data_IF_263210107714
#
_entry.id   IF_263210107714
#
_cell.length_a   1.000
_cell.length_b   1.000
_cell.length_c   1.000
_cell.angle_alpha   90.00
_cell.angle_beta   90.00
_cell.angle_gamma   90.00
#
_symmetry.space_group_name_H-M   'P 1'
#
loop_
_entity.id
_entity.type
_entity.pdbx_description
1 polymer ?
#
# COMPACT_ATOMS: atom_id res chain seq x y z
N UNK A 1 -17.80 16.36 6.47
CA UNK A 1 -18.32 15.23 6.54
C UNK A 1 -17.37 14.61 5.40
N UNK A 2 -16.45 13.51 5.61
CA UNK A 2 -15.70 12.97 4.29
C UNK A 2 -17.38 11.71 3.52
N UNK A 3 -17.74 12.22 2.27
CA UNK A 3 -18.45 11.33 1.71
C UNK A 3 -17.76 10.06 1.39
N UNK A 4 -18.31 8.96 1.94
CA UNK A 4 -18.16 7.63 2.14
C UNK A 4 -17.98 7.18 0.11
N UNK A 5 -16.74 7.35 0.11
CA UNK A 5 -16.83 6.64 -1.17
C UNK A 5 -17.53 5.45 -1.51
N UNK A 6 -17.96 5.00 -2.81
CA UNK A 6 -19.62 4.04 -3.05
C UNK A 6 -18.40 2.93 -3.76
N UNK A 7 -18.39 2.29 -2.86
CA UNK A 7 -16.96 0.58 -3.91
C UNK A 7 -18.32 0.53 -5.01
N UNK A 8 -17.37 0.52 -6.06
CA UNK A 8 -17.54 0.25 -7.56
C UNK A 8 -17.82 -1.32 -7.05
N UNK A 9 -18.80 -1.97 -8.09
CA UNK A 9 -19.67 -3.73 -7.56
C UNK A 9 -18.91 -4.36 -9.01
N UNK A 10 -19.06 -3.78 -10.24
CA UNK A 10 -19.20 -4.54 -11.68
C UNK A 10 -18.50 -5.63 -11.55
N UNK A 11 -17.14 -5.61 -11.25
CA UNK A 11 -16.12 -6.40 -12.22
C UNK A 11 -16.37 -7.20 -10.78
N UNK A 12 -16.36 -7.29 -9.43
CA UNK A 12 -17.01 -8.10 -8.78
C UNK A 12 -17.96 -8.87 -8.80
N UNK A 13 -19.52 -8.49 -9.36
CA UNK A 13 -20.51 -9.31 -9.76
C UNK A 13 -20.07 -10.22 -10.58
N UNK A 14 -19.58 -9.37 -11.74
CA UNK A 14 -19.25 -10.06 -13.22
C UNK A 14 -18.19 -11.48 -12.88
N UNK A 15 -17.21 -11.26 -11.92
CA UNK A 15 -16.24 -12.30 -11.64
C UNK A 15 -16.14 -12.79 -10.29
N UNK A 16 -17.75 -13.32 -9.76
CA UNK A 16 -17.79 -13.06 -8.34
C UNK A 16 -17.37 -15.30 -8.31
N UNK A 17 -16.53 -14.80 -6.78
CA UNK A 17 -16.02 -15.88 -6.09
C UNK A 17 -16.28 -16.38 -5.62
N UNK A 18 -16.94 -18.31 -5.13
CA UNK A 18 -17.31 -18.45 -3.96
C UNK A 18 -17.43 -18.15 -2.56
N UNK A 19 -15.80 -17.75 -2.50
CA UNK A 19 -15.42 -17.65 -1.30
C UNK A 19 -15.65 -15.93 -0.93
N UNK A 20 -15.93 -15.23 -1.45
CA UNK A 20 -16.31 -13.56 -1.10
C UNK A 20 -17.39 -13.95 -0.74
N UNK A 21 -17.99 -14.54 -0.55
CA UNK A 21 -19.32 -14.67 0.61
C UNK A 21 -18.72 -14.76 2.16
N UNK A 22 -17.26 -15.15 2.52
CA UNK A 22 -17.09 -15.82 4.05
C UNK A 22 -15.81 -14.32 4.54
N UNK A 23 -15.84 -13.55 3.44
CA UNK A 23 -14.68 -12.30 4.26
C UNK A 23 -15.83 -11.06 3.63
N UNK A 24 -15.73 -10.28 4.81
CA UNK A 24 -15.97 -8.93 5.27
C UNK A 24 -14.25 -8.12 5.34
N UNK A 25 -14.40 -6.64 5.14
CA UNK A 25 -13.89 -6.06 5.54
C UNK A 25 -13.93 -5.07 6.05
N UNK A 26 -13.72 -4.36 7.51
CA UNK A 26 -14.01 -3.11 7.83
C UNK A 26 -13.02 -2.23 7.90
N UNK A 27 -12.91 -0.94 6.92
CA UNK A 27 -12.16 -0.59 6.30
C UNK A 27 -11.80 0.70 7.36
N UNK A 28 -12.40 1.00 9.21
CA UNK A 28 -11.81 2.07 9.89
C UNK A 28 -10.98 1.39 10.22
N UNK A 29 -11.80 0.22 11.34
CA UNK A 29 -10.69 -0.41 12.11
C UNK A 29 -9.44 -1.08 11.67
N UNK A 30 -9.41 -1.25 10.17
CA UNK A 30 -8.74 -1.82 9.11
C UNK A 30 -8.81 -3.53 9.70
N UNK A 31 -10.06 -4.35 9.82
CA UNK A 31 -10.34 -5.45 10.40
C UNK A 31 -11.02 -6.45 9.13
N UNK A 32 -9.95 -7.68 9.06
CA UNK A 32 -10.67 -8.89 8.07
C UNK A 32 -11.50 -9.47 9.19
N UNK A 33 -12.62 -10.09 8.35
CA UNK A 33 -13.28 -11.50 9.55
C UNK A 33 -14.01 -11.71 8.12
N UNK A 34 -13.41 -13.14 8.60
CA UNK A 34 -13.35 -14.43 7.72
C UNK A 34 -14.20 -15.56 8.49
N UNK A 35 -15.00 -15.95 7.75
CA UNK A 35 -15.80 -17.11 8.32
C UNK A 35 -16.53 -16.75 10.31
N UNK A 36 -16.71 -15.34 10.36
CA UNK A 36 -16.85 -14.77 11.44
C UNK A 36 -15.73 -14.28 12.32
N UNK A 37 -14.50 -14.97 12.17
CA UNK A 37 -13.57 -14.84 12.42
C UNK A 37 -12.36 -14.03 12.43
N UNK A 38 -12.68 -12.47 13.37
CA UNK A 38 -11.92 -11.47 13.35
C UNK A 38 -10.57 -11.49 13.46
N UNK A 39 -9.65 -12.28 13.49
CA UNK A 39 -8.46 -12.47 14.63
C UNK A 39 -7.27 -12.89 13.31
N UNK A 40 -7.60 -12.92 12.11
CA UNK A 40 -6.81 -12.60 11.00
C UNK A 40 -6.34 -11.55 10.75
N UNK A 41 -4.81 -11.76 10.47
CA UNK A 41 -3.54 -10.88 10.16
C UNK A 41 -3.74 -10.69 9.22
N UNK A 42 -3.55 -9.11 9.10
CA UNK A 42 -3.55 -8.87 7.61
C UNK A 42 -2.49 -8.65 6.67
N UNK A 43 -2.07 -9.17 5.66
CA UNK A 43 -0.43 -9.32 4.72
C UNK A 43 0.26 -7.91 5.18
N UNK A 44 -0.47 -7.09 5.12
CA UNK A 44 0.58 -6.03 5.44
C UNK A 44 1.20 -5.55 6.93
N UNK A 45 0.36 -6.32 7.63
CA UNK A 45 0.82 -6.37 9.46
C UNK A 45 1.84 -7.65 9.25
N UNK A 46 1.34 -8.86 8.73
CA UNK A 46 2.20 -9.83 8.91
C UNK A 46 3.95 -9.51 8.23
N UNK A 47 3.85 -8.69 7.30
CA UNK A 47 4.90 -7.87 6.13
C UNK A 47 5.65 -7.18 7.43
N UNK A 48 4.61 -6.16 7.75
CA UNK A 48 5.30 -5.23 8.74
C UNK A 48 6.31 -5.65 9.98
N UNK A 49 5.94 -6.64 10.54
CA UNK A 49 6.19 -7.82 11.84
C UNK A 49 7.39 -7.73 11.38
N UNK A 50 8.02 -8.19 10.28
CA UNK A 50 9.43 -8.69 10.03
C UNK A 50 10.52 -7.91 9.91
N UNK A 51 10.31 -5.93 9.97
CA UNK A 51 10.75 -5.27 9.56
C UNK A 51 11.01 -4.59 10.72
N UNK A 52 12.21 -3.40 11.11
CA UNK A 52 12.11 -2.09 12.39
C UNK A 52 10.47 -0.77 12.30
N UNK A 53 10.45 -0.81 13.61
CA UNK A 53 9.50 -0.19 13.12
C UNK A 53 9.92 1.29 13.07
N UNK A 54 9.05 2.43 12.81
CA UNK A 54 10.24 3.60 12.55
C UNK A 54 10.22 4.83 13.81
N UNK A 55 11.17 5.12 14.52
CA UNK A 55 11.18 5.42 15.39
C UNK A 55 11.73 6.86 15.37
N UNK A 56 10.75 7.97 15.30
CA UNK A 56 11.10 8.89 14.87
C UNK A 56 11.77 10.04 16.06
N UNK A 57 11.57 9.79 17.25
CA UNK A 57 13.25 9.83 18.49
C UNK A 57 14.18 9.82 18.00
N UNK A 58 14.60 8.11 17.90
CA UNK A 58 15.32 8.08 17.64
C UNK A 58 16.91 8.57 16.18
N UNK A 59 15.68 8.94 15.19
CA UNK A 59 16.32 9.21 14.02
C UNK A 59 16.30 10.86 14.03
N UNK A 60 15.63 11.40 15.32
CA UNK A 60 15.89 12.84 15.41
C UNK A 60 16.97 13.35 16.08
N UNK A 61 17.30 12.50 17.31
CA UNK A 61 18.29 12.41 18.13
C UNK A 61 19.43 12.57 17.29
N UNK A 62 19.59 11.33 16.17
CA UNK A 62 21.00 11.42 15.42
C UNK A 62 20.94 12.45 14.44
N UNK A 63 20.21 13.27 14.35
CA UNK A 63 20.41 14.83 13.28
C UNK A 63 20.84 15.62 14.00
N UNK A 64 20.24 15.68 15.35
CA UNK A 64 20.82 16.31 15.90
C UNK A 64 22.44 16.14 16.26
N UNK A 65 22.79 15.44 16.80
CA UNK A 65 23.96 14.64 17.33
C UNK A 65 25.48 14.90 15.68
N UNK A 66 24.86 15.27 14.58
CA UNK A 66 24.89 15.44 13.16
C UNK A 66 25.16 16.86 13.13
N UNK A 67 24.92 17.41 13.65
CA UNK A 67 24.45 19.04 13.11
C UNK A 67 23.29 19.13 12.24
N UNK A 68 22.50 18.41 11.83
CA UNK A 68 21.85 18.76 11.01
C UNK A 68 20.49 19.79 11.32
N UNK A 69 20.47 20.20 12.54
CA UNK A 69 19.32 21.58 12.53
C UNK A 69 20.04 23.02 12.82
N UNK A 70 21.46 23.11 12.90
CA UNK A 70 22.57 24.03 12.84
C UNK A 70 22.83 24.18 11.27
N UNK A 71 22.71 23.64 10.29
CA UNK A 71 23.40 23.80 8.91
C UNK A 71 21.82 24.36 8.57
N UNK A 72 22.79 25.82 7.94
CA UNK A 72 21.87 26.77 7.41
C UNK A 72 21.31 26.39 6.02
N UNK A 73 22.14 25.56 5.38
CA UNK A 73 21.79 24.93 3.95
C UNK A 73 20.70 23.57 4.40
N UNK A 74 20.58 23.38 5.06
CA UNK A 74 19.63 21.99 5.94
C UNK A 74 18.02 21.99 5.50
N UNK A 75 17.40 21.04 5.27
CA UNK A 75 15.83 21.11 5.19
C UNK A 75 15.63 21.65 6.85
N UNK A 76 16.22 21.08 7.78
CA UNK A 76 15.71 21.07 9.26
C UNK A 76 16.26 21.91 9.98
N UNK A 77 16.97 23.11 9.28
CA UNK A 77 17.66 24.36 9.95
C UNK A 77 16.61 25.04 10.73
N UNK A 78 16.95 25.51 12.20
CA UNK A 78 16.32 26.02 13.17
C UNK A 78 14.99 25.78 13.59
N UNK A 79 14.84 24.24 13.41
CA UNK A 79 13.05 23.84 13.11
C UNK A 79 13.43 22.74 14.58
N UNK A 80 12.60 22.75 15.98
CA UNK A 80 12.28 21.99 16.70
C UNK A 80 11.98 20.42 16.35
N UNK A 81 12.82 19.83 17.42
CA UNK A 81 12.35 18.37 17.31
C UNK A 81 10.35 18.18 17.48
N UNK A 82 9.30 18.84 17.99
CA UNK A 82 7.97 18.96 17.54
C UNK A 82 7.68 19.13 16.67
N UNK A 83 8.38 20.02 15.64
CA UNK A 83 7.80 20.43 14.61
C UNK A 83 8.81 19.89 13.40
N UNK A 84 9.56 18.99 13.19
CA UNK A 84 9.97 17.97 12.38
C UNK A 84 9.21 16.92 12.64
N UNK A 85 8.71 16.49 13.75
CA UNK A 85 7.56 14.91 14.01
C UNK A 85 6.44 15.53 13.23
N UNK A 86 5.64 16.57 13.18
CA UNK A 86 4.66 17.21 12.85
C UNK A 86 4.56 17.20 11.09
N UNK A 87 6.01 18.04 10.77
CA UNK A 87 6.13 17.83 9.38
C UNK A 87 6.16 16.51 8.36
N UNK A 88 6.78 15.63 9.49
CA UNK A 88 6.26 14.01 9.10
C UNK A 88 5.28 13.31 8.84
N UNK A 89 4.43 13.86 10.08
CA UNK A 89 3.47 13.45 10.29
C UNK A 89 1.94 13.74 9.01
N UNK A 90 2.20 14.94 8.74
CA UNK A 90 1.37 15.84 8.18
C UNK A 90 1.62 15.29 6.57
N UNK A 91 2.97 14.99 6.45
CA UNK A 91 3.43 14.48 5.19
C UNK A 91 2.61 12.89 4.84
N UNK A 92 3.21 12.49 6.22
CA UNK A 92 2.71 10.62 6.21
C UNK A 92 1.35 10.80 5.76
N UNK A 93 0.30 11.73 6.32
CA UNK A 93 -0.99 11.86 6.27
C UNK A 93 -1.44 12.41 4.63
N UNK A 94 -0.61 13.30 4.34
CA UNK A 94 -1.18 13.88 2.48
C UNK A 94 -0.95 12.54 2.00
N UNK A 95 0.12 11.76 1.91
CA UNK A 95 0.34 10.95 1.15
C UNK A 95 -0.30 9.94 1.33
N UNK A 96 -0.67 9.90 2.50
CA UNK A 96 -1.71 8.60 2.53
C UNK A 96 -2.69 9.23 1.71
N UNK A 97 -3.59 10.28 2.45
CA UNK A 97 -4.91 10.21 1.49
C UNK A 97 -4.75 10.25 -0.18
N UNK A 98 -3.58 10.95 -0.36
CA UNK A 98 -3.44 11.11 -1.93
C UNK A 98 -3.41 9.93 -2.71
N UNK A 99 -2.60 8.55 -2.21
CA UNK A 99 -2.78 7.18 -2.20
C UNK A 99 -4.45 6.71 -2.40
N UNK A 100 -5.00 7.03 -1.05
CA UNK A 100 -6.36 5.94 -0.89
C UNK A 100 -6.92 6.57 -2.20
N UNK A 101 -7.42 7.96 -2.84
CA UNK A 101 -7.88 9.08 -3.47
C UNK A 101 -7.45 7.86 -4.72
N UNK A 102 -5.99 7.88 -5.05
CA UNK A 102 -5.07 7.41 -6.07
C UNK A 102 -5.89 6.12 -6.38
N UNK A 103 -6.30 5.17 -5.37
CA UNK A 103 -6.46 3.85 -5.86
C UNK A 103 -7.83 3.74 -6.15
N UNK A 104 -8.75 4.47 -5.61
CA UNK A 104 -10.43 4.83 -5.95
C UNK A 104 -10.24 4.89 -7.33
N UNK A 105 -10.07 5.59 -7.63
CA UNK A 105 -9.80 6.59 -8.70
C UNK A 105 -9.94 4.94 -10.06
N UNK A 106 -8.28 4.71 -9.90
CA UNK A 106 -8.40 3.27 -10.41
C UNK A 106 -8.64 2.27 -10.56
N UNK A 107 -9.97 1.89 -9.25
CA UNK A 107 -10.91 0.97 -9.22
C UNK A 107 -11.86 1.13 -9.53
N UNK A 108 -12.99 2.55 -9.98
CA UNK A 108 -13.41 3.15 -10.77
C UNK A 108 -13.33 3.03 -11.74
N UNK A 109 -12.03 3.69 -12.10
CA UNK A 109 -11.80 3.44 -14.27
C UNK A 109 -12.33 1.78 -14.32
N UNK A 110 -11.67 0.73 -14.03
CA UNK A 110 -11.59 -0.39 -14.36
C UNK A 110 -12.85 -0.83 -13.91
N UNK A 111 -14.07 -0.28 -13.31
CA UNK A 111 -14.80 -0.40 -12.93
C UNK A 111 -15.96 0.11 -14.12
N UNK A 112 -15.42 0.86 -15.27
CA UNK A 112 -16.36 1.46 -15.55
C UNK A 112 -16.77 2.40 -15.52
N UNK A 113 -16.50 3.67 -14.22
CA UNK A 113 -17.40 4.54 -13.64
C UNK A 113 -16.50 6.11 -14.08
N UNK A 114 -17.62 6.68 -14.24
CA UNK A 114 -16.39 7.81 -14.56
C UNK A 114 -16.03 8.78 -13.09
N UNK A 115 -14.48 9.26 -13.56
CA UNK A 115 -13.19 9.46 -12.55
C UNK A 115 -12.90 10.92 -13.24
N UNK A 116 -12.74 11.31 -12.29
CA UNK A 116 -12.42 12.77 -12.33
C UNK A 116 -11.13 12.99 -11.34
N UNK A 117 -10.27 12.86 -12.01
CA UNK A 117 -8.99 12.81 -11.65
C UNK A 117 -7.78 13.37 -12.66
N UNK A 118 -7.04 14.96 -12.26
CA UNK A 118 -6.05 14.90 -13.22
C UNK A 118 -4.86 15.53 -12.69
N UNK A 119 -4.59 14.36 -11.80
CA UNK A 119 -3.19 14.33 -11.41
C UNK A 119 -2.30 13.74 -11.67
N UNK A 120 -1.30 14.15 -11.89
CA UNK A 120 0.35 13.26 -12.52
C UNK A 120 0.35 11.87 -12.47
N UNK A 121 -0.45 11.37 -10.89
CA UNK A 121 0.21 9.56 -10.79
C UNK A 121 -1.11 8.89 -11.56
N UNK A 122 -2.33 9.89 -11.35
CA UNK A 122 -3.28 8.93 -12.22
C UNK A 122 -2.87 8.91 -14.06
N UNK A 123 -2.30 10.23 -14.51
CA UNK A 123 -1.83 10.36 -16.01
C UNK A 123 -0.74 8.87 -16.16
N UNK A 124 0.21 8.75 -14.96
CA UNK A 124 0.80 7.51 -15.16
C UNK A 124 0.11 6.14 -15.31
N UNK A 125 -0.86 6.27 -14.68
CA UNK A 125 -1.79 4.97 -14.50
C UNK A 125 -2.20 4.88 -15.99
N UNK A 126 -2.98 5.89 -16.56
CA UNK A 126 -3.78 6.00 -17.92
C UNK A 126 -2.28 5.62 -18.93
N UNK A 127 -1.69 6.13 -19.14
CA UNK A 127 -0.26 5.63 -19.65
C UNK A 127 0.04 4.03 -19.59
N UNK A 128 -0.46 3.43 -18.35
CA UNK A 128 0.37 2.32 -18.31
C UNK A 128 -0.73 1.48 -18.95
N UNK A 129 -1.97 1.54 -19.05
CA UNK A 129 -3.47 1.22 -19.71
C UNK A 129 -3.26 1.18 -21.20
N UNK A 130 -2.65 2.15 -21.66
CA UNK A 130 -2.67 2.68 -23.04
C UNK A 130 -1.26 1.54 -23.45
N UNK A 131 -0.24 1.38 -22.81
CA UNK A 131 1.00 0.52 -23.16
C UNK A 131 0.50 -0.67 -22.62
N UNK A 132 -0.46 -1.11 -22.60
CA UNK A 132 -0.69 -2.47 -22.22
C UNK A 132 -2.40 -2.98 -22.41
N UNK A 133 -3.07 -2.86 -23.90
CA UNK A 133 -4.21 -2.98 -23.78
C UNK A 133 -4.73 -4.38 -24.24
N UNK A 134 -3.73 -5.14 -23.91
CA UNK A 134 -4.42 -6.53 -24.02
C UNK A 134 -4.73 -7.15 -22.21
N UNK A 135 -4.48 -6.36 -21.70
CA UNK A 135 -4.66 -6.70 -19.81
C UNK A 135 -6.18 -6.05 -19.59
N UNK A 136 -7.16 -6.90 -19.70
CA UNK A 136 -8.83 -7.34 -19.02
C UNK A 136 -8.80 -7.52 -18.07
N UNK A 137 -9.32 -5.87 -17.31
CA UNK A 137 -9.79 -5.73 -15.99
C UNK A 137 -10.47 -7.05 -15.45
N UNK A 138 -10.20 -8.08 -14.25
CA UNK A 138 -10.75 -9.24 -14.16
C UNK A 138 -11.39 -8.84 -12.51
N UNK A 139 -10.78 -8.48 -11.99
CA UNK A 139 -11.41 -8.10 -10.31
C UNK A 139 -10.57 -6.74 -9.87
N UNK A 140 -10.88 -5.81 -9.13
CA UNK A 140 -10.41 -5.00 -8.26
C UNK A 140 -10.84 -5.32 -6.71
N UNK A 141 -9.35 -4.41 -5.79
CA UNK A 141 -9.65 -5.02 -4.51
C UNK A 141 -10.25 -6.12 -4.20
N UNK A 142 -9.45 -7.21 -4.60
CA UNK A 142 -10.17 -8.31 -4.34
C UNK A 142 -9.53 -8.88 -2.99
N UNK A 143 -10.39 -8.97 -2.06
CA UNK A 143 -9.96 -9.71 -0.75
C UNK A 143 -10.03 -11.19 -0.40
N UNK A 144 -8.55 -11.19 -0.16
CA UNK A 144 -8.43 -12.95 -0.08
C UNK A 144 -7.85 -13.17 1.04
N UNK A 145 -7.81 -14.67 1.73
CA UNK A 145 -7.48 -15.29 2.81
C UNK A 145 -7.11 -16.66 2.86
N UNK A 146 -6.26 -17.12 3.66
CA UNK A 146 -6.03 -18.42 3.86
C UNK A 146 -6.32 -19.22 5.27
N UNK A 147 -6.97 -19.63 5.56
CA UNK A 147 -6.98 -20.01 6.78
C UNK A 147 -6.18 -20.72 7.94
N UNK A 148 -5.55 -22.02 7.43
CA UNK A 148 -4.42 -22.07 8.40
C UNK A 148 -3.39 -21.42 8.93
N UNK A 149 -2.86 -20.59 8.06
CA UNK A 149 -2.10 -19.25 8.48
C UNK A 149 -2.97 -18.34 9.37
N UNK A 150 -4.20 -17.80 9.26
CA UNK A 150 -5.07 -16.49 9.15
C UNK A 150 -4.44 -15.87 8.84
N UNK A 151 -4.05 -15.44 7.47
CA UNK A 151 -3.82 -14.57 6.48
C UNK A 151 -4.94 -13.53 5.61
N UNK A 152 -4.83 -12.72 5.51
CA UNK A 152 -5.64 -12.01 4.83
C UNK A 152 -5.71 -10.78 3.88
N UNK A 153 -6.24 -10.42 2.95
CA UNK A 153 -5.90 -8.89 2.48
C UNK A 153 -6.77 -8.56 1.38
N UNK A 154 -6.17 -7.52 0.74
CA UNK A 154 -7.07 -6.97 -0.38
C UNK A 154 -5.61 -6.76 -1.86
N UNK A 155 -5.99 -7.49 -2.84
CA UNK A 155 -5.12 -7.28 -4.22
C UNK A 155 -6.24 -6.07 -5.23
N UNK A 156 -5.22 -4.93 -4.65
CA UNK A 156 -5.86 -4.03 -5.67
C UNK A 156 -6.50 -4.02 -7.00
N UNK A 157 -5.46 -4.82 -7.95
CA UNK A 157 -6.25 -5.31 -9.39
C UNK A 157 -5.60 -6.35 -9.71
N UNK A 158 -6.63 -6.79 -10.55
CA UNK A 158 -6.68 -8.87 -10.89
C UNK A 158 -6.48 -7.85 -12.73
N UNK A 159 -5.86 -8.72 -13.33
CA UNK A 159 -6.08 -8.71 -14.99
C UNK A 159 -5.82 -10.17 -15.41
N UNK A 160 -6.71 -10.43 -16.19
CA UNK A 160 -6.85 -11.62 -17.24
C UNK A 160 -6.50 -11.70 -18.73
N UNK A 161 -5.47 -12.56 -18.55
CA UNK A 161 -4.76 -12.40 -19.90
C UNK A 161 -5.67 -13.38 -20.60
N UNK A 162 -5.24 -13.38 -22.40
CA UNK A 162 -5.21 -13.67 -23.42
C UNK A 162 -5.69 -15.71 -23.40
N UNK A 163 -4.63 -16.12 -22.69
CA UNK A 163 -5.00 -17.55 -22.20
C UNK A 163 -5.52 -17.99 -21.10
N UNK A 164 -6.45 -16.70 -20.13
CA UNK A 164 -7.12 -16.89 -19.34
C UNK A 164 -6.31 -17.71 -17.58
N UNK A 165 -5.03 -17.11 -17.57
CA UNK A 165 -4.41 -17.13 -16.92
C UNK A 165 -4.14 -15.51 -16.00
N UNK A 166 -4.59 -15.36 -14.79
CA UNK A 166 -4.56 -14.06 -14.04
C UNK A 166 -3.17 -13.24 -13.85
N UNK A 167 -2.98 -12.01 -13.42
CA UNK A 167 -2.09 -11.24 -13.05
C UNK A 167 -2.17 -10.33 -11.85
N UNK A 168 -1.80 -10.63 -11.37
CA UNK A 168 -2.02 -9.58 -9.77
C UNK A 168 -1.08 -8.65 -9.60
N UNK A 169 -1.56 -7.03 -9.74
CA UNK A 169 -1.03 -6.22 -9.67
C UNK A 169 -1.38 -5.41 -8.23
N UNK A 170 -0.17 -4.45 -7.64
CA UNK A 170 -0.46 -3.59 -6.62
C UNK A 170 0.47 -2.23 -6.59
N UNK A 171 -0.68 -1.20 -6.44
CA UNK A 171 -0.02 0.11 -7.11
C UNK A 171 0.05 0.96 -6.25
N UNK A 172 1.31 1.38 -6.14
CA UNK A 172 2.15 2.20 -4.89
C UNK A 172 2.43 3.81 -5.41
N UNK A 173 1.66 4.42 -4.76
CA UNK A 173 1.92 5.87 -5.01
C UNK A 173 3.37 5.73 -4.06
N UNK A 174 4.11 6.56 -4.83
CA UNK A 174 5.72 6.43 -4.04
C UNK A 174 6.32 8.05 -4.43
N UNK A 175 7.20 8.82 -3.55
CA UNK A 175 8.05 9.57 -3.69
C UNK A 175 9.19 8.97 -4.38
N UNK A 176 10.38 8.05 -3.94
CA UNK A 176 11.19 7.17 -4.61
C UNK A 176 10.67 5.73 -4.03
N UNK A 177 11.70 4.65 -5.07
CA UNK A 177 11.45 3.48 -4.93
C UNK A 177 12.74 3.02 -4.67
N UNK A 178 13.42 2.69 -3.17
CA UNK A 178 14.91 2.35 -2.56
C UNK A 178 14.76 1.08 -2.62
N UNK A 179 16.00 0.29 -3.41
CA UNK A 179 16.04 -1.02 -3.47
C UNK A 179 17.03 -1.52 -2.25
N UNK A 180 17.99 -0.59 -1.29
CA UNK A 180 18.51 -0.58 -0.37
C UNK A 180 17.60 -0.24 1.03
N UNK A 181 17.93 -0.68 1.68
CA UNK A 181 17.90 -0.36 3.79
C UNK A 181 18.58 0.64 3.91
N UNK A 182 18.12 2.48 4.72
CA UNK A 182 18.80 2.48 5.51
C UNK A 182 19.78 2.62 6.04
N UNK A 183 21.02 2.66 5.74
CA UNK A 183 22.34 2.50 7.43
C UNK A 183 22.14 0.71 7.17
N UNK A 184 22.19 0.29 5.74
CA UNK A 184 22.23 -1.17 5.38
C UNK A 184 21.31 -2.48 6.23
N UNK A 185 20.01 -1.35 6.81
CA UNK A 185 19.24 -2.09 7.78
C UNK A 185 18.33 -3.55 6.66
N UNK A 186 18.28 -4.37 7.19
CA UNK A 186 17.12 -5.77 6.55
C UNK A 186 16.61 -6.20 7.96
N UNK A 187 15.60 -7.16 7.11
CA UNK A 187 14.51 -7.67 7.64
C UNK A 187 15.22 -8.59 9.00
N UNK A 188 14.41 -8.68 10.34
CA UNK A 188 15.31 -9.00 11.79
C UNK A 188 14.27 -10.71 11.53
N UNK A 189 13.87 -10.89 10.81
CA UNK A 189 13.47 -12.58 10.80
C UNK A 189 14.43 -13.28 9.99
N UNK A 190 14.85 -14.40 10.65
CA UNK A 190 15.99 -15.17 10.41
C UNK A 190 15.92 -16.10 8.68
N UNK A 191 15.37 -16.17 8.23
CA UNK A 191 14.94 -16.63 7.23
C UNK A 191 14.86 -16.03 5.97
N UNK A 192 14.52 -14.51 6.05
CA UNK A 192 14.09 -13.40 5.19
C UNK A 192 15.38 -12.57 5.41
N UNK A 193 16.42 -12.63 6.35
CA UNK A 193 17.24 -11.59 6.79
C UNK A 193 18.18 -10.87 5.84
N UNK A 194 18.15 -11.61 4.52
CA UNK A 194 19.24 -10.76 3.30
C UNK A 194 17.82 -9.99 2.70
N UNK A 195 16.40 -9.86 3.08
CA UNK A 195 15.99 -9.14 2.35
C UNK A 195 16.46 -7.55 2.77
N UNK A 196 16.41 -6.48 2.42
CA UNK A 196 16.60 -5.10 2.78
C UNK A 196 15.15 -4.02 3.15
N UNK A 197 15.36 -3.60 4.43
CA UNK A 197 14.35 -2.70 4.87
C UNK A 197 14.23 -1.66 4.36
N UNK A 198 13.15 -1.60 3.15
CA UNK A 198 13.01 -0.36 2.39
C UNK A 198 12.15 -0.55 1.74
N UNK A 199 11.01 0.15 1.35
CA UNK A 199 9.78 0.26 0.31
C UNK A 199 9.42 -1.00 -0.79
N UNK A 200 10.42 -0.57 -1.34
CA UNK A 200 10.63 -1.92 -2.38
C UNK A 200 10.61 -3.21 -1.92
N UNK A 201 11.02 -3.68 -1.24
CA UNK A 201 11.47 -4.71 -0.59
C UNK A 201 10.06 -5.35 0.35
N UNK A 202 9.74 -3.98 1.15
CA UNK A 202 8.24 -4.56 1.58
C UNK A 202 6.86 -4.66 0.65
N UNK A 203 7.11 -3.90 -0.56
CA UNK A 203 6.24 -3.86 -1.40
C UNK A 203 6.20 -5.40 -2.02
N UNK A 204 7.71 -5.79 -2.53
CA UNK A 204 7.59 -7.15 -3.13
C UNK A 204 7.55 -8.21 -1.96
N UNK A 205 7.78 -8.17 -1.19
CA UNK A 205 7.10 -9.04 -0.51
C UNK A 205 6.14 -9.41 -0.23
N UNK A 206 5.28 -8.58 -0.15
CA UNK A 206 3.67 -7.85 -0.22
C UNK A 206 3.15 -9.09 -1.17
N UNK A 207 3.55 -8.73 -2.28
CA UNK A 207 2.83 -9.03 -3.50
C UNK A 207 2.91 -10.51 -3.82
N UNK A 208 4.12 -11.42 -3.35
CA UNK A 208 4.96 -12.26 -3.11
C UNK A 208 3.70 -13.42 -2.48
N UNK A 209 3.44 -12.90 -1.23
CA UNK A 209 2.52 -13.50 0.20
C UNK A 209 1.47 -13.68 -0.39
N UNK A 210 1.05 -12.90 -1.51
CA UNK A 210 -0.50 -12.98 -2.23
C UNK A 210 -0.48 -13.84 -3.18
#
# INVERSE_FOLDING_TARGET
MVEKNIPPTYLSELNKHPRDEFITFDEGPHVYTVHGDSTFTSVTTFNHSHFEEFNADAVINNMIRRGCLEDPKGKYYGMTKESIKEMWKSKGTSASIAGTKLHYDIECYNNYMEVDNDSIEFEYFLKFDADYPDLKPYRTEWMVYYEELKLSGSIDMVYEKADGTLEIYDWKRVLELKPEGFGGKTAKTECIKHLPDSNYWHYALQLNTY
#
